data_IF_173446861494
#
_entry.id   IF_173446861494
#
_cell.length_a   1.000
_cell.length_b   1.000
_cell.length_c   1.000
_cell.angle_alpha   90.00
_cell.angle_beta   90.00
_cell.angle_gamma   90.00
#
_symmetry.space_group_name_H-M   'P 1'
#
loop_
_entity.id
_entity.type
_entity.pdbx_description
1 polymer ?
#
# COMPACT_ATOMS: atom_id res chain seq x y z
N UNK A 1 -3.16 -1.45 -51.11
CA UNK A 1 -2.20 -1.25 -50.17
C UNK A 1 -2.85 -1.65 -48.47
N UNK A 2 -2.68 -2.57 -48.24
CA UNK A 2 -3.56 -3.13 -46.69
C UNK A 2 -2.53 -2.84 -45.57
N UNK A 3 -2.65 -1.71 -44.50
CA UNK A 3 -1.93 -1.89 -43.17
C UNK A 3 -3.00 -1.34 -42.62
N UNK A 4 -3.34 -2.43 -41.60
CA UNK A 4 -3.39 -2.66 -40.54
C UNK A 4 -3.02 -1.49 -39.55
N UNK A 5 -4.07 -1.19 -38.93
CA UNK A 5 -3.67 -0.75 -37.37
C UNK A 5 -4.87 -1.54 -36.68
N UNK A 6 -4.27 -2.24 -35.56
CA UNK A 6 -5.12 -2.83 -34.77
C UNK A 6 -6.27 -2.98 -33.48
N UNK A 7 -6.90 -2.71 -33.50
CA UNK A 7 -7.93 -2.40 -31.80
C UNK A 7 -7.16 -2.59 -31.10
N UNK A 8 -6.39 -2.07 -30.32
CA UNK A 8 -6.11 -2.89 -28.95
C UNK A 8 -6.49 -2.10 -27.65
N UNK A 9 -7.65 -2.93 -27.48
CA UNK A 9 -7.98 -3.28 -26.01
C UNK A 9 -7.31 -2.10 -24.81
N UNK A 10 -8.40 -1.71 -24.32
CA UNK A 10 -8.05 -0.71 -23.48
C UNK A 10 -7.24 -1.33 -22.01
N UNK A 11 -6.03 -0.77 -22.16
CA UNK A 11 -5.09 -0.80 -20.84
C UNK A 11 -5.79 -0.38 -19.26
N UNK A 12 -7.05 -0.90 -18.69
CA UNK A 12 -7.37 -0.08 -17.57
C UNK A 12 -5.97 0.03 -16.66
N UNK A 13 -5.58 1.05 -16.21
CA UNK A 13 -4.57 1.35 -15.17
C UNK A 13 -4.54 0.67 -14.16
N UNK A 14 -4.11 -0.95 -14.33
CA UNK A 14 -3.72 -0.89 -12.99
C UNK A 14 -2.69 -0.29 -12.13
N UNK A 15 -2.45 0.56 -11.84
CA UNK A 15 -1.60 1.13 -10.91
C UNK A 15 -1.37 0.14 -10.11
N UNK A 16 0.26 0.36 -9.68
CA UNK A 16 1.16 -0.66 -8.42
C UNK A 16 0.47 -1.12 -7.03
N UNK A 17 -0.92 -0.74 -7.02
CA UNK A 17 -1.93 -0.94 -5.85
C UNK A 17 -2.49 -1.86 -5.86
N UNK A 18 -2.90 -2.74 -6.90
CA UNK A 18 -4.00 -3.16 -7.08
C UNK A 18 -4.04 -4.89 -6.33
N UNK A 19 -2.77 -5.11 -6.37
CA UNK A 19 -2.65 -6.66 -6.00
C UNK A 19 -1.78 -6.59 -4.25
N UNK A 20 -3.16 -7.08 -3.79
CA UNK A 20 -2.57 -7.03 -2.09
C UNK A 20 -1.79 -8.15 -1.84
N UNK A 21 -1.49 -9.36 -2.45
CA UNK A 21 -0.70 -10.60 -2.22
C UNK A 21 1.08 -9.73 -2.13
N UNK A 22 1.16 -9.11 -3.15
CA UNK A 22 2.37 -8.98 -3.46
C UNK A 22 2.93 -7.86 -2.07
N UNK A 23 2.41 -7.23 -2.02
CA UNK A 23 2.78 -6.01 -1.01
C UNK A 23 2.53 -6.61 0.39
N UNK A 24 1.74 -7.43 0.94
CA UNK A 24 2.07 -8.29 2.06
C UNK A 24 3.50 -8.56 2.64
N UNK A 25 4.26 -8.88 1.54
CA UNK A 25 5.30 -9.47 1.66
C UNK A 25 6.57 -8.73 1.97
N UNK A 26 6.11 -6.96 1.25
CA UNK A 26 7.08 -5.86 1.49
C UNK A 26 6.92 -5.20 3.04
N UNK A 27 5.53 -5.65 2.98
CA UNK A 27 5.34 -4.59 4.79
C UNK A 27 5.84 -5.50 5.70
N UNK A 28 5.79 -6.85 5.40
CA UNK A 28 6.30 -7.98 6.61
C UNK A 28 8.09 -7.44 6.36
N UNK A 29 8.71 -7.67 5.46
CA UNK A 29 10.33 -7.23 5.74
C UNK A 29 10.36 -5.90 6.13
N UNK A 30 9.89 -5.01 5.81
CA UNK A 30 9.74 -3.48 6.44
C UNK A 30 9.81 -3.60 7.90
N UNK A 31 8.49 -4.71 8.34
CA UNK A 31 8.62 -4.12 9.91
C UNK A 31 9.07 -5.29 10.73
N UNK A 32 9.94 -6.04 9.98
CA UNK A 32 11.08 -7.00 10.65
C UNK A 32 12.68 -5.93 10.82
N UNK A 33 12.70 -5.02 10.33
CA UNK A 33 13.94 -4.25 9.65
C UNK A 33 14.07 -3.22 10.94
N UNK A 34 12.71 -2.55 11.42
CA UNK A 34 12.62 -1.65 11.98
C UNK A 34 12.81 -2.17 13.54
N UNK A 35 11.95 -3.13 14.05
CA UNK A 35 11.54 -3.01 15.61
C UNK A 35 12.17 -4.13 16.46
N UNK A 36 12.82 -4.14 17.11
CA UNK A 36 13.32 -5.54 17.99
C UNK A 36 12.13 -6.46 19.17
N UNK A 37 11.13 -5.53 19.16
CA UNK A 37 9.80 -6.14 19.91
C UNK A 37 8.71 -5.98 19.08
N UNK A 38 7.87 -7.40 18.39
CA UNK A 38 6.83 -6.94 18.27
C UNK A 38 5.54 -7.11 18.92
N UNK A 39 4.54 -5.91 19.21
CA UNK A 39 3.19 -6.29 19.09
C UNK A 39 2.50 -5.61 17.74
N UNK A 40 1.22 -6.34 17.85
CA UNK A 40 0.41 -6.11 16.74
C UNK A 40 -0.42 -5.02 17.39
N UNK A 41 -0.57 -4.50 18.20
CA UNK A 41 -1.34 -3.68 18.41
C UNK A 41 -0.74 -2.40 17.94
N UNK A 42 0.91 -2.43 18.96
CA UNK A 42 1.50 -1.07 18.47
C UNK A 42 1.80 -0.78 17.40
N UNK A 43 1.64 -2.00 16.17
CA UNK A 43 2.41 -1.77 14.96
C UNK A 43 0.70 -0.97 14.21
N UNK A 44 -0.56 -1.69 14.58
CA UNK A 44 -1.79 -1.49 13.96
C UNK A 44 -2.00 0.12 14.73
N UNK A 45 -1.55 0.57 15.60
CA UNK A 45 -1.49 2.03 16.41
C UNK A 45 -0.76 2.53 15.78
N UNK A 46 0.06 2.54 15.49
CA UNK A 46 1.12 3.15 14.12
C UNK A 46 0.75 3.28 12.76
N UNK A 47 0.14 2.61 12.40
CA UNK A 47 -1.21 2.53 10.92
C UNK A 47 -2.19 3.46 10.83
N UNK A 48 -2.47 3.71 11.88
CA UNK A 48 -3.66 4.66 11.96
C UNK A 48 -2.85 6.06 12.65
N UNK A 49 -2.26 6.44 13.35
CA UNK A 49 -1.40 7.28 12.81
C UNK A 49 -0.75 8.08 11.39
N UNK A 50 -0.44 7.14 10.34
CA UNK A 50 -0.05 7.54 8.84
C UNK A 50 -1.38 7.87 8.16
N UNK A 51 -2.59 7.44 9.03
CA UNK A 51 -4.06 8.67 8.35
C UNK A 51 -4.50 9.22 8.65
N UNK A 52 -4.38 9.08 10.26
CA UNK A 52 -4.65 10.56 11.36
C UNK A 52 -3.88 11.67 11.48
N UNK A 53 -2.84 11.63 11.11
CA UNK A 53 -1.72 12.67 11.23
C UNK A 53 -1.32 13.23 9.77
N UNK A 54 -1.61 14.32 9.29
CA UNK A 54 -1.82 15.05 8.26
C UNK A 54 -0.24 15.55 7.50
N UNK A 55 0.77 15.70 8.58
CA UNK A 55 2.22 15.62 8.18
C UNK A 55 2.45 14.12 7.85
N UNK A 56 1.94 13.05 8.03
CA UNK A 56 2.57 11.52 7.80
C UNK A 56 1.42 10.91 6.20
N UNK A 57 0.35 11.60 6.42
CA UNK A 57 -0.44 11.46 5.76
C UNK A 57 -0.26 12.43 4.43
N UNK A 58 0.37 13.36 4.36
CA UNK A 58 1.09 14.27 3.19
C UNK A 58 2.10 13.79 2.46
N UNK A 59 2.54 12.65 3.45
CA UNK A 59 4.54 12.43 3.30
C UNK A 59 3.95 11.33 2.22
N UNK A 60 3.02 10.25 2.97
CA UNK A 60 3.14 9.28 1.44
C UNK A 60 2.11 9.99 0.52
N UNK A 61 1.49 10.30 0.77
CA UNK A 61 0.29 11.19 -0.55
C UNK A 61 0.85 11.99 -1.54
N UNK A 62 2.07 12.71 -1.16
CA UNK A 62 2.73 13.49 -1.86
C UNK A 62 3.25 12.55 -3.52
N UNK A 63 3.18 11.97 -3.40
CA UNK A 63 3.26 11.28 -4.99
C UNK A 63 2.07 10.35 -5.40
N UNK A 64 1.18 9.97 -4.54
CA UNK A 64 0.20 9.14 -5.01
C UNK A 64 -0.75 9.22 -3.85
N UNK A 65 -2.42 10.17 -4.25
CA UNK A 65 -3.40 9.39 -3.39
C UNK A 65 -3.69 8.51 -2.91
N UNK A 66 -4.10 8.36 -1.61
CA UNK A 66 -4.89 7.16 -1.37
C UNK A 66 -3.54 6.43 -0.19
N UNK A 67 -2.66 6.50 -1.07
CA UNK A 67 -1.32 5.84 -0.25
C UNK A 67 -1.16 5.50 1.12
N UNK A 68 -1.50 6.58 1.98
CA UNK A 68 -1.28 6.43 2.63
C UNK A 68 -2.45 5.46 3.78
N UNK A 69 -3.90 5.42 3.17
CA UNK A 69 -4.95 4.19 3.50
C UNK A 69 -4.49 2.85 3.20
N UNK A 70 -4.17 3.27 2.23
CA UNK A 70 -3.46 1.89 1.29
C UNK A 70 -2.59 1.33 2.33
N UNK A 71 -1.43 1.83 2.70
CA UNK A 71 -0.60 1.67 3.50
C UNK A 71 -0.85 1.01 5.15
N UNK A 72 -1.81 1.66 5.94
CA UNK A 72 -3.08 1.47 6.69
C UNK A 72 -3.24 -0.39 6.83
N UNK A 73 -4.07 0.13 5.78
CA UNK A 73 -4.72 -1.64 5.58
C UNK A 73 -4.19 -2.84 5.19
N UNK A 74 -2.85 -2.25 4.67
CA UNK A 74 -1.89 -3.28 4.42
C UNK A 74 -1.59 -4.02 5.92
N UNK A 75 -0.93 -3.24 6.39
CA UNK A 75 -0.78 -3.60 8.16
C UNK A 75 -1.82 -4.09 8.50
N UNK A 76 -3.15 -3.40 8.59
CA UNK A 76 -4.01 -4.05 9.36
C UNK A 76 -4.56 -5.73 9.01
N UNK A 77 -4.41 -6.18 7.66
CA UNK A 77 -4.26 -6.93 7.03
C UNK A 77 -3.59 -8.05 7.34
N UNK A 78 -2.26 -7.48 7.42
CA UNK A 78 -0.79 -8.58 7.70
C UNK A 78 -0.80 -8.70 9.24
N UNK A 79 -1.69 -7.89 9.88
CA UNK A 79 -1.67 -7.98 11.41
C UNK A 79 -2.86 -9.15 12.42
N UNK A 80 -3.75 -9.91 10.93
CA UNK A 80 -5.08 -9.97 11.50
C UNK A 80 -6.44 -9.09 11.74
N UNK A 81 -6.25 -7.86 11.96
CA UNK A 81 -7.02 -7.00 12.17
C UNK A 81 -8.39 -6.87 11.16
N UNK A 82 -7.94 -7.13 9.96
CA UNK A 82 -9.11 -6.87 8.69
C UNK A 82 -8.67 -7.95 7.72
#
# INVERSE_FOLDING_TARGET
MISRDNHRKGRRESGPFHDAPTLQKEVEKWLMYTWSSYSKEAHAGLAEIYVSDERFRSYYESRVKGRAEFLRDSILVYLGYK
#
